data_IF_930605766951
#
_entry.id   IF_930605766951
#
_cell.length_a   1.000
_cell.length_b   1.000
_cell.length_c   1.000
_cell.angle_alpha   90.00
_cell.angle_beta   90.00
_cell.angle_gamma   90.00
#
_symmetry.space_group_name_H-M   'P 1'
#
loop_
_entity.id
_entity.type
_entity.pdbx_description
1 polymer ?
#
# COMPACT_ATOMS: atom_id res chain seq x y z
N UNK A 1 59.57 -20.54 5.67
CA UNK A 1 60.23 -20.61 4.57
C UNK A 1 60.42 -19.28 4.23
N UNK A 2 61.52 -18.39 4.36
CA UNK A 2 61.51 -16.89 3.72
C UNK A 2 61.05 -17.03 1.91
N UNK A 3 60.06 -16.24 1.76
CA UNK A 3 60.03 -15.98 0.17
C UNK A 3 61.11 -15.45 -0.87
N UNK A 4 61.40 -15.68 -1.54
CA UNK A 4 62.28 -15.15 -2.50
C UNK A 4 61.86 -13.93 -3.12
N UNK A 5 62.82 -13.21 -3.44
CA UNK A 5 62.44 -11.78 -4.33
C UNK A 5 62.59 -12.30 -5.42
N UNK A 6 61.05 -11.99 -6.13
CA UNK A 6 60.85 -12.39 -7.56
C UNK A 6 59.51 -12.55 -7.72
N UNK A 7 58.23 -13.43 -6.93
CA UNK A 7 56.94 -12.79 -7.13
C UNK A 7 56.42 -11.92 -7.37
N UNK A 8 56.31 -10.77 -8.34
CA UNK A 8 55.77 -10.00 -8.55
C UNK A 8 53.82 -10.43 -8.47
N UNK A 9 52.90 -10.81 -7.54
CA UNK A 9 51.91 -11.19 -7.47
C UNK A 9 50.83 -11.37 -6.60
N UNK A 10 49.68 -11.47 -7.01
CA UNK A 10 48.47 -11.43 -5.20
C UNK A 10 48.51 -13.05 -5.03
N UNK A 11 48.83 -12.98 -3.86
CA UNK A 11 48.61 -14.99 -3.35
C UNK A 11 47.18 -14.62 -3.22
N UNK A 12 46.43 -13.85 -2.71
CA UNK A 12 45.00 -13.46 -2.26
C UNK A 12 44.09 -12.54 -2.77
N UNK A 13 43.03 -12.53 -3.47
CA UNK A 13 42.05 -11.18 -3.29
C UNK A 13 40.37 -11.72 -3.00
N UNK A 14 40.03 -10.81 -2.61
CA UNK A 14 38.79 -10.96 -1.63
C UNK A 14 38.25 -9.51 -2.05
N UNK A 15 36.83 -9.27 -2.14
CA UNK A 15 35.47 -8.20 -1.66
C UNK A 15 35.43 -8.36 -0.56
N UNK A 16 35.27 -7.54 0.13
CA UNK A 16 34.97 -7.07 1.87
C UNK A 16 34.01 -6.13 1.98
N UNK A 17 32.79 -6.07 2.21
CA UNK A 17 31.86 -5.00 2.69
C UNK A 17 32.10 -4.34 4.24
N UNK A 18 32.46 -2.66 4.12
CA UNK A 18 32.68 -2.33 5.18
C UNK A 18 31.20 -1.29 5.71
N UNK A 19 31.77 -0.98 7.05
CA UNK A 19 30.61 0.13 7.51
C UNK A 19 28.96 -0.14 7.58
N UNK A 20 28.36 0.62 7.21
CA UNK A 20 26.90 0.15 7.51
C UNK A 20 26.07 -0.99 6.19
N UNK A 21 26.94 -0.66 4.90
CA UNK A 21 26.46 -1.43 3.79
C UNK A 21 27.00 -3.13 4.20
N UNK A 22 27.55 -3.29 5.14
CA UNK A 22 28.09 -5.05 5.87
C UNK A 22 26.68 -5.73 5.93
N UNK A 23 25.87 -5.40 7.01
CA UNK A 23 24.53 -6.11 6.94
C UNK A 23 23.53 -6.33 6.05
N UNK A 24 23.88 -5.65 5.27
CA UNK A 24 22.82 -6.16 3.83
C UNK A 24 23.56 -6.45 3.09
N UNK A 25 24.77 -7.22 3.11
CA UNK A 25 25.87 -8.53 2.23
C UNK A 25 25.13 -9.37 2.61
N UNK A 26 24.72 -10.47 1.81
CA UNK A 26 24.59 -11.82 2.33
C UNK A 26 25.56 -12.69 1.40
N UNK A 27 26.52 -12.86 0.31
CA UNK A 27 27.07 -13.42 -0.17
C UNK A 27 27.72 -12.74 -1.21
N UNK A 28 29.04 -12.92 -1.15
CA UNK A 28 30.22 -12.27 -2.88
C UNK A 28 30.50 -14.27 -2.86
N UNK A 29 30.28 -14.33 -4.16
CA UNK A 29 31.20 -15.12 -5.18
C UNK A 29 31.80 -14.81 -5.91
N UNK A 30 32.86 -15.61 -6.06
CA UNK A 30 33.35 -16.83 -5.09
C UNK A 30 33.71 -16.16 -3.55
N UNK A 31 33.44 -17.00 -2.54
CA UNK A 31 33.08 -16.91 -1.43
C UNK A 31 34.62 -16.77 -1.38
N UNK A 32 35.71 -17.83 -1.35
CA UNK A 32 37.06 -17.27 -1.04
C UNK A 32 37.73 -16.87 -1.78
N UNK A 33 37.42 -15.79 -2.58
CA UNK A 33 37.93 -14.81 -3.27
C UNK A 33 38.59 -15.40 -4.87
N UNK A 34 39.70 -14.80 -5.40
CA UNK A 34 40.45 -14.99 -6.04
C UNK A 34 41.86 -15.58 -5.64
N UNK A 35 43.06 -16.29 -6.30
CA UNK A 35 44.20 -16.09 -6.32
C UNK A 35 44.86 -17.75 -6.01
N UNK A 36 45.91 -17.69 -6.47
CA UNK A 36 46.97 -16.69 -6.93
C UNK A 36 46.99 -16.05 -8.18
N UNK A 37 47.48 -14.91 -8.40
CA UNK A 37 47.53 -14.29 -9.75
C UNK A 37 48.97 -13.79 -10.29
N UNK A 38 49.18 -13.60 -11.03
CA UNK A 38 50.33 -13.21 -12.06
C UNK A 38 50.34 -11.61 -12.05
N UNK A 39 51.20 -10.69 -11.82
CA UNK A 39 51.19 -9.19 -11.91
C UNK A 39 51.93 -8.55 -12.83
N UNK A 40 52.75 -9.19 -13.95
CA UNK A 40 52.84 -8.96 -15.25
C UNK A 40 51.63 -9.13 -16.09
N UNK A 41 50.36 -9.87 -15.90
CA UNK A 41 49.41 -10.14 -16.48
C UNK A 41 48.25 -9.15 -16.17
N UNK A 42 47.10 -8.29 -17.08
CA UNK A 42 45.80 -8.06 -16.73
C UNK A 42 44.79 -9.37 -16.26
N UNK A 43 44.52 -8.98 -14.84
CA UNK A 43 43.35 -9.95 -14.66
C UNK A 43 41.57 -9.18 -14.15
N UNK A 44 40.69 -10.07 -15.29
CA UNK A 44 39.21 -9.26 -15.41
C UNK A 44 38.71 -10.62 -14.19
N UNK A 45 38.22 -9.88 -13.12
CA UNK A 45 38.02 -10.59 -11.88
C UNK A 45 36.58 -10.51 -11.93
N UNK A 46 35.46 -11.28 -11.83
CA UNK A 46 33.84 -11.03 -11.28
C UNK A 46 33.68 -11.48 -10.38
N UNK A 47 32.90 -10.69 -9.60
CA UNK A 47 32.38 -10.81 -7.85
C UNK A 47 31.19 -11.00 -8.23
N UNK A 48 30.02 -11.74 -7.91
CA UNK A 48 28.70 -11.83 -7.79
C UNK A 48 28.31 -11.25 -6.18
N UNK A 49 27.35 -9.97 -5.99
CA UNK A 49 27.47 -9.62 -4.65
C UNK A 49 25.85 -9.78 -4.42
N UNK A 50 25.66 -10.65 -3.76
CA UNK A 50 23.98 -10.74 -3.44
C UNK A 50 23.84 -9.92 -2.03
N UNK A 51 22.36 -8.64 -1.90
CA UNK A 51 22.15 -8.00 -0.99
C UNK A 51 20.59 -8.94 -0.78
N UNK A 52 20.56 -8.39 0.69
CA UNK A 52 19.01 -8.49 1.26
C UNK A 52 18.67 -7.03 2.17
N UNK A 53 17.00 -7.07 1.48
CA UNK A 53 16.40 -5.89 2.08
C UNK A 53 16.47 -5.61 3.57
N UNK A 54 15.51 -4.86 4.08
CA UNK A 54 15.62 -4.69 5.26
C UNK A 54 14.12 -4.09 5.75
N UNK A 55 13.46 -4.01 6.95
CA UNK A 55 12.69 -3.50 7.13
C UNK A 55 12.19 -1.58 6.98
N UNK A 56 11.35 -1.55 6.18
CA UNK A 56 11.32 0.34 6.32
C UNK A 56 11.01 1.08 7.61
N UNK A 57 11.14 2.22 7.39
CA UNK A 57 10.82 2.59 8.79
C UNK A 57 9.87 4.10 8.49
N UNK A 58 9.10 4.39 9.19
CA UNK A 58 8.86 6.00 8.71
C UNK A 58 9.34 7.25 8.18
N UNK A 59 10.54 7.16 7.96
CA UNK A 59 11.88 7.91 7.06
C UNK A 59 12.52 6.69 5.90
N UNK A 60 12.98 7.98 4.91
CA UNK A 60 13.80 6.96 4.74
C UNK A 60 15.56 6.89 5.17
N UNK A 61 15.94 6.05 5.20
CA UNK A 61 17.15 5.36 5.65
C UNK A 61 18.49 5.67 4.44
N UNK A 62 19.49 5.59 4.84
CA UNK A 62 20.58 5.70 3.74
C UNK A 62 21.98 5.36 4.21
N UNK A 63 21.94 3.84 4.03
CA UNK A 63 23.18 2.98 4.27
C UNK A 63 24.40 3.22 3.25
N UNK A 64 25.88 3.93 3.85
CA UNK A 64 26.80 3.94 3.35
C UNK A 64 28.38 3.28 3.60
N UNK A 65 29.04 2.99 2.64
CA UNK A 65 30.25 1.91 3.04
C UNK A 65 30.52 2.11 1.81
N UNK A 66 31.55 0.62 1.81
CA UNK A 66 32.79 0.51 0.04
C UNK A 66 32.78 -1.14 0.68
N UNK A 67 32.51 -1.44 -0.73
CA UNK A 67 33.29 -2.94 -1.37
C UNK A 67 34.35 -2.92 -1.20
N UNK A 68 35.09 -3.15 -0.51
CA UNK A 68 37.26 -3.17 -0.44
C UNK A 68 37.51 -4.54 -1.15
N UNK A 69 38.49 -4.20 -2.22
CA UNK A 69 39.38 -5.37 -2.91
C UNK A 69 40.41 -5.37 -1.90
N UNK A 70 40.54 -6.54 -1.02
CA UNK A 70 41.87 -6.39 -0.50
C UNK A 70 42.54 -7.54 -0.59
N UNK A 71 43.98 -7.60 -1.17
CA UNK A 71 44.98 -8.36 -1.58
C UNK A 71 45.96 -8.48 -0.31
N UNK A 72 46.10 -10.23 -0.45
CA UNK A 72 47.18 -10.19 0.62
C UNK A 72 46.86 -9.57 2.14
N UNK A 73 45.44 -9.55 2.37
CA UNK A 73 45.29 -8.63 3.36
C UNK A 73 45.49 -7.44 4.30
N UNK A 74 45.45 -6.19 2.77
CA UNK A 74 45.64 -5.17 2.93
C UNK A 74 44.46 -4.33 1.36
N UNK A 75 43.71 -3.54 2.34
CA UNK A 75 43.05 -2.76 0.89
C UNK A 75 43.87 -2.14 -0.18
N UNK A 76 43.44 -2.61 -1.37
CA UNK A 76 44.28 -1.90 -2.36
C UNK A 76 43.45 -1.31 -3.38
N UNK A 77 41.90 -1.37 -3.34
CA UNK A 77 41.33 -0.46 -3.87
C UNK A 77 39.46 -0.68 -3.29
N UNK A 78 38.77 0.49 -3.38
CA UNK A 78 37.02 0.17 -2.45
C UNK A 78 36.56 1.17 -3.73
N UNK A 79 35.48 0.31 -3.81
CA UNK A 79 33.70 1.09 -4.19
C UNK A 79 33.26 1.33 -3.50
N UNK A 80 32.81 2.78 -3.26
CA UNK A 80 31.30 3.09 -2.84
C UNK A 80 30.29 2.52 -3.01
N UNK A 81 29.46 2.80 -2.35
CA UNK A 81 28.16 1.98 -1.52
C UNK A 81 27.69 2.57 -1.64
N UNK A 82 26.18 3.17 -1.69
CA UNK A 82 25.16 3.45 -0.96
C UNK A 82 23.88 2.61 -1.20
N UNK A 83 22.98 2.05 -0.38
CA UNK A 83 21.54 1.48 -0.37
C UNK A 83 20.70 2.53 0.32
N UNK A 84 19.77 2.52 -0.42
CA UNK A 84 18.68 3.47 -0.18
C UNK A 84 17.30 2.45 0.78
N UNK A 85 16.93 2.69 1.96
CA UNK A 85 15.91 2.01 2.06
C UNK A 85 14.78 3.22 1.91
N UNK A 86 13.77 2.86 1.79
CA UNK A 86 12.53 4.05 1.09
C UNK A 86 11.80 3.55 2.70
N UNK A 87 11.26 5.44 2.76
CA UNK A 87 10.30 4.92 3.65
C UNK A 87 9.29 3.92 3.56
N UNK A 88 8.44 3.49 4.60
CA UNK A 88 7.58 2.70 4.65
C UNK A 88 6.14 3.60 4.01
N UNK A 89 5.52 3.02 2.74
CA UNK A 89 4.56 3.13 2.41
C UNK A 89 3.29 3.38 3.40
N UNK A 90 2.58 4.34 3.77
CA UNK A 90 1.42 4.43 4.47
C UNK A 90 0.86 3.04 4.35
N UNK A 91 0.57 2.07 5.52
CA UNK A 91 -0.02 0.95 4.94
C UNK A 91 -1.65 1.72 5.19
N UNK A 92 -1.97 1.90 3.68
CA UNK A 92 -3.37 1.99 3.08
C UNK A 92 -4.26 0.86 2.95
N UNK A 93 -5.63 1.12 3.94
CA UNK A 93 -6.85 0.11 4.18
C UNK A 93 -7.56 0.72 3.01
N UNK A 94 -8.44 -0.36 2.70
CA UNK A 94 -9.86 0.19 1.72
C UNK A 94 -10.90 -0.72 2.42
N UNK A 95 -12.12 -0.50 2.25
CA UNK A 95 -13.02 -0.38 2.67
C UNK A 95 -14.52 -0.77 1.52
N UNK A 96 -15.08 -1.42 1.58
CA UNK A 96 -16.01 -1.61 0.50
C UNK A 96 -17.70 -1.61 1.16
N UNK A 97 -18.42 -0.54 0.98
CA UNK A 97 -19.26 -0.59 2.02
C UNK A 97 -20.77 -0.30 1.28
N UNK A 98 -21.51 -1.31 0.87
CA UNK A 98 -23.12 -1.33 0.29
C UNK A 98 -23.46 0.07 1.04
N UNK A 99 -24.68 0.80 -0.31
CA UNK A 99 -25.18 1.52 0.38
C UNK A 99 -26.96 1.49 -0.69
N UNK A 100 -27.78 1.47 0.37
CA UNK A 100 -29.36 1.94 -0.46
C UNK A 100 -29.65 2.84 0.19
N UNK A 101 -30.13 3.56 -0.38
CA UNK A 101 -30.72 4.95 -0.57
C UNK A 101 -32.49 5.31 -1.11
N UNK A 102 -33.40 5.90 -0.67
CA UNK A 102 -34.31 6.60 -1.49
C UNK A 102 -35.57 5.79 -1.93
N UNK A 103 -36.59 5.68 -2.40
CA UNK A 103 -37.76 4.37 -2.42
C UNK A 103 -37.73 4.43 -3.75
N UNK A 104 -38.23 2.73 -3.39
CA UNK A 104 -38.46 2.00 -4.47
C UNK A 104 -39.97 1.73 -4.64
N UNK A 105 -40.35 2.16 -5.64
CA UNK A 105 -41.83 1.94 -5.57
C UNK A 105 -42.32 0.80 -5.83
N UNK A 106 -43.91 0.37 -5.66
CA UNK A 106 -44.38 -0.91 -5.90
C UNK A 106 -44.18 -0.92 -8.03
N UNK A 107 -43.93 -1.97 -8.42
CA UNK A 107 -43.91 -2.31 -9.70
C UNK A 107 -44.61 -3.36 -10.14
N UNK A 108 -45.12 -3.73 -10.92
CA UNK A 108 -45.40 -4.67 -11.81
C UNK A 108 -43.87 -4.94 -12.36
N UNK A 109 -43.26 -6.54 -12.08
CA UNK A 109 -42.43 -6.90 -12.61
C UNK A 109 -40.78 -7.19 -11.61
N UNK A 110 -39.56 -7.08 -12.44
CA UNK A 110 -38.56 -7.37 -10.97
C UNK A 110 -37.76 -6.43 -11.45
N UNK A 111 -38.00 -5.87 -10.16
CA UNK A 111 -37.37 -4.76 -9.25
C UNK A 111 -35.52 -4.75 -8.76
N UNK A 112 -34.80 -3.62 -8.34
CA UNK A 112 -33.44 -4.07 -7.92
C UNK A 112 -33.38 -4.82 -6.49
N UNK A 113 -34.55 -3.73 -5.76
CA UNK A 113 -34.69 -4.65 -4.27
C UNK A 113 -36.34 -4.57 -4.34
N UNK A 114 -36.98 -4.92 -3.14
CA UNK A 114 -38.59 -4.66 -2.65
C UNK A 114 -38.60 -3.37 -2.85
N UNK A 115 -40.13 -3.01 -3.03
CA UNK A 115 -41.15 -1.66 -2.57
C UNK A 115 -40.02 -1.01 -0.90
N UNK A 116 -39.85 -0.08 -0.76
CA UNK A 116 -40.08 0.43 0.35
C UNK A 116 -39.21 1.74 0.29
N UNK A 117 -39.05 2.08 1.46
CA UNK A 117 -37.83 3.60 1.77
C UNK A 117 -36.67 3.07 2.24
N UNK A 118 -35.75 3.28 1.78
CA UNK A 118 -34.16 3.02 2.32
C UNK A 118 -33.68 4.00 2.76
N UNK A 119 -32.69 3.78 3.92
CA UNK A 119 -31.79 4.57 4.28
C UNK A 119 -31.05 3.81 4.89
N UNK A 120 -29.54 4.54 4.35
CA UNK A 120 -28.31 4.00 4.64
C UNK A 120 -27.61 5.37 5.86
N UNK A 121 -26.70 4.89 6.80
CA UNK A 121 -25.97 5.59 7.38
C UNK A 121 -24.41 5.15 7.65
N UNK A 122 -23.30 5.68 6.94
CA UNK A 122 -21.90 4.73 7.16
C UNK A 122 -20.88 5.72 8.03
N UNK A 123 -20.51 5.15 8.78
CA UNK A 123 -19.62 5.79 10.07
C UNK A 123 -18.37 5.48 9.84
N UNK A 124 -17.70 6.02 9.99
CA UNK A 124 -15.96 6.36 9.62
C UNK A 124 -15.60 7.14 11.25
N UNK A 125 -14.44 5.95 11.84
CA UNK A 125 -13.92 6.72 13.13
C UNK A 125 -12.65 5.92 13.23
N UNK A 126 -12.11 7.42 13.10
CA UNK A 126 -10.68 7.48 13.58
C UNK A 126 -10.62 6.89 14.76
N UNK A 127 -10.15 5.90 15.23
CA UNK A 127 -9.75 5.16 16.84
C UNK A 127 -8.17 5.35 17.13
N UNK A 128 -6.99 5.55 16.27
CA UNK A 128 -6.28 5.96 16.11
C UNK A 128 -5.61 7.50 17.00
N UNK A 129 -4.15 8.00 17.22
CA UNK A 129 -3.25 9.03 17.91
C UNK A 129 -3.14 9.68 17.05
N UNK A 130 -3.73 9.30 15.47
CA UNK A 130 -2.88 10.18 14.29
C UNK A 130 -4.31 10.95 13.39
N UNK A 131 -3.71 11.83 12.61
CA UNK A 131 -4.68 12.44 11.84
C UNK A 131 -4.67 11.02 10.55
N UNK A 132 -6.05 11.10 10.28
CA UNK A 132 -5.85 9.79 8.89
C UNK A 132 -6.52 10.36 7.82
N UNK A 133 -5.64 10.89 6.69
CA UNK A 133 -6.74 11.00 5.41
C UNK A 133 -7.37 9.72 4.80
N UNK A 134 -8.55 10.24 4.61
CA UNK A 134 -9.68 9.32 4.15
C UNK A 134 -10.12 9.93 3.01
N UNK A 135 -10.17 8.84 1.68
CA UNK A 135 -10.44 9.31 0.71
C UNK A 135 -11.77 7.98 0.27
N UNK A 136 -12.56 8.51 -0.30
CA UNK A 136 -14.01 8.01 -0.59
C UNK A 136 -14.54 8.12 -2.27
N UNK A 137 -14.87 7.41 -2.82
CA UNK A 137 -15.34 6.76 -4.05
C UNK A 137 -17.06 6.16 -3.94
N UNK A 138 -17.64 6.63 -5.00
CA UNK A 138 -19.28 6.50 -5.01
C UNK A 138 -19.31 6.01 -6.44
N UNK A 139 -19.79 4.58 -5.91
CA UNK A 139 -20.19 4.11 -6.92
C UNK A 139 -21.23 3.04 -7.17
N UNK A 140 -22.27 4.01 -8.29
CA UNK A 140 -23.72 3.36 -8.18
C UNK A 140 -23.48 2.43 -9.35
N UNK A 141 -24.57 1.13 -8.94
CA UNK A 141 -24.91 0.05 -9.78
C UNK A 141 -26.54 0.35 -9.79
N UNK A 142 -27.05 1.15 -9.24
CA UNK A 142 -28.56 1.59 -9.85
C UNK A 142 -28.26 3.38 -9.43
N UNK A 143 -28.95 4.17 -9.99
CA UNK A 143 -28.72 5.22 -9.95
C UNK A 143 -30.09 6.05 -10.45
N UNK A 144 -30.57 6.89 -9.18
CA UNK A 144 -31.85 7.45 -9.91
C UNK A 144 -33.29 6.20 -9.99
N UNK A 145 -33.02 4.78 -9.81
CA UNK A 145 -33.82 4.00 -10.36
C UNK A 145 -33.25 3.18 -11.65
N UNK A 146 -32.72 3.45 -12.22
CA UNK A 146 -32.10 3.16 -13.20
C UNK A 146 -30.55 2.05 -12.88
N UNK A 147 -30.73 0.19 -13.19
CA UNK A 147 -30.06 -0.16 -13.08
C UNK A 147 -28.51 -0.14 -13.68
N UNK A 148 -27.72 1.01 -13.81
CA UNK A 148 -26.43 1.33 -14.32
C UNK A 148 -25.92 0.24 -14.62
N UNK A 149 -25.09 -0.42 -13.48
CA UNK A 149 -24.31 -1.74 -13.47
C UNK A 149 -24.72 -2.97 -13.41
N UNK A 150 -26.10 -3.58 -13.71
CA UNK A 150 -26.36 -4.70 -14.20
C UNK A 150 -25.58 -5.85 -14.94
N UNK A 151 -25.03 -6.51 -14.83
CA UNK A 151 -24.55 -7.67 -15.65
C UNK A 151 -25.33 -7.38 -17.07
N UNK A 152 -24.52 -7.46 -18.29
CA UNK A 152 -22.48 -7.26 -18.58
C UNK A 152 -22.48 -5.91 -18.10
N UNK A 153 -22.85 -5.08 -17.61
CA UNK A 153 -22.06 -3.40 -17.28
C UNK A 153 -21.42 -3.66 -15.92
N UNK A 154 -21.12 -2.52 -15.92
CA UNK A 154 -20.69 -2.11 -14.43
C UNK A 154 -20.75 -1.11 -14.22
N UNK A 155 -20.71 -0.55 -12.62
CA UNK A 155 -20.91 0.64 -12.31
C UNK A 155 -19.49 1.12 -11.99
N UNK A 156 -19.33 2.84 -12.28
CA UNK A 156 -18.23 3.42 -12.29
C UNK A 156 -18.14 4.22 -11.05
N UNK A 157 -16.97 5.22 -10.71
CA UNK A 157 -17.49 6.04 -9.60
C UNK A 157 -17.61 6.97 -10.15
N UNK A 158 -19.19 7.66 -9.55
CA UNK A 158 -19.37 8.93 -10.23
C UNK A 158 -19.04 10.09 -9.08
N UNK A 159 -18.86 10.10 -7.62
CA UNK A 159 -18.45 11.14 -7.40
C UNK A 159 -17.34 10.48 -6.06
N UNK A 160 -16.45 11.81 -5.87
CA UNK A 160 -15.30 11.21 -5.02
C UNK A 160 -14.88 12.44 -4.07
N UNK A 161 -14.86 12.28 -2.42
CA UNK A 161 -14.92 13.08 -1.66
C UNK A 161 -13.97 12.53 -0.92
N UNK A 162 -13.27 13.52 0.25
CA UNK A 162 -12.27 13.56 1.00
C UNK A 162 -12.12 14.56 2.25
N UNK A 163 -11.30 13.78 2.94
CA UNK A 163 -11.22 14.29 4.68
C UNK A 163 -10.29 14.12 5.77
N UNK A 164 -9.40 15.02 5.86
CA UNK A 164 -8.77 14.70 6.69
C UNK A 164 -9.70 14.43 8.59
N UNK A 165 -9.43 13.26 8.78
CA UNK A 165 -9.97 12.88 9.82
C UNK A 165 -9.28 13.12 11.41
N UNK A 166 -8.93 14.02 12.26
CA UNK A 166 -8.02 14.16 13.26
C UNK A 166 -8.51 12.88 14.37
N UNK A 167 -7.54 12.75 14.82
CA UNK A 167 -7.40 11.86 16.33
C UNK A 167 -9.04 11.75 17.14
N UNK A 168 -8.95 10.49 17.28
CA UNK A 168 -10.40 10.09 18.04
C UNK A 168 -11.80 11.01 17.41
N UNK A 169 -11.74 11.53 16.30
CA UNK A 169 -12.94 11.82 15.88
C UNK A 169 -13.86 10.82 14.48
N UNK A 170 -15.10 11.27 14.71
CA UNK A 170 -15.50 10.53 13.48
C UNK A 170 -16.29 11.39 12.56
N UNK A 171 -16.87 11.04 11.07
CA UNK A 171 -17.68 11.37 10.70
C UNK A 171 -18.79 10.38 9.95
N UNK A 172 -19.78 10.80 8.76
CA UNK A 172 -20.29 9.69 8.36
C UNK A 172 -21.10 10.67 7.10
N UNK A 173 -21.58 9.23 5.94
CA UNK A 173 -22.08 9.23 4.96
C UNK A 173 -23.08 8.84 4.65
N UNK A 174 -24.55 9.54 4.89
CA UNK A 174 -25.69 9.55 4.97
C UNK A 174 -26.42 9.76 3.43
N UNK A 175 -27.80 9.18 3.39
CA UNK A 175 -28.50 9.32 1.82
C UNK A 175 -28.61 10.56 1.64
N UNK A 176 -28.53 12.05 2.55
CA UNK A 176 -28.51 13.19 2.02
C UNK A 176 -27.03 13.05 1.38
N UNK A 177 -26.15 13.34 2.23
CA UNK A 177 -24.70 13.30 1.83
C UNK A 177 -24.24 13.18 0.47
N UNK A 178 -24.74 11.77 0.39
CA UNK A 178 -24.17 10.44 -0.73
C UNK A 178 -25.48 11.22 -1.94
N UNK A 179 -26.91 12.07 -1.54
CA UNK A 179 -27.49 12.33 -2.91
C UNK A 179 -26.83 13.89 -3.30
N UNK A 180 -26.55 14.66 -2.38
CA UNK A 180 -25.44 15.72 -2.77
C UNK A 180 -24.58 15.25 -3.61
N UNK A 181 -23.74 14.44 -3.61
CA UNK A 181 -22.49 14.29 -3.90
C UNK A 181 -22.43 13.59 -5.42
N UNK A 182 -23.40 12.38 -5.42
CA UNK A 182 -24.60 12.26 -6.82
C UNK A 182 -24.82 12.96 -7.71
N UNK A 183 -26.19 14.06 -7.18
CA UNK A 183 -26.66 14.73 -8.05
C UNK A 183 -26.94 16.19 -7.93
N UNK A 184 -25.84 16.52 -7.11
CA UNK A 184 -25.87 18.39 -6.75
C UNK A 184 -26.51 18.89 -5.56
N UNK A 185 -28.03 17.89 -5.43
CA UNK A 185 -29.05 17.96 -3.66
C UNK A 185 -29.18 16.34 -3.47
N UNK A 186 -29.74 16.50 -2.38
CA UNK A 186 -30.46 15.24 -1.75
C UNK A 186 -31.92 14.92 -2.32
N UNK A 187 -31.91 13.86 -2.94
CA UNK A 187 -33.09 12.96 -4.22
C UNK A 187 -33.26 11.66 -2.96
N UNK A 188 -34.72 11.67 -3.71
CA UNK A 188 -35.67 10.67 -2.89
C UNK A 188 -35.70 9.48 -3.89
N UNK A 189 -34.69 9.32 -5.06
CA UNK A 189 -34.26 8.26 -6.05
C UNK A 189 -33.58 7.48 -5.34
N UNK A 190 -34.74 6.04 -5.79
CA UNK A 190 -33.94 4.53 -5.48
C UNK A 190 -32.43 4.69 -6.30
N UNK A 191 -31.25 4.61 -4.95
CA UNK A 191 -29.59 4.68 -5.33
C UNK A 191 -29.48 3.84 -4.97
N UNK A 192 -28.34 2.77 -5.35
CA UNK A 192 -27.88 1.66 -4.69
C UNK A 192 -26.30 1.80 -5.65
N UNK A 193 -25.34 1.49 -4.23
CA UNK A 193 -23.57 1.42 -4.54
C UNK A 193 -23.19 0.64 -3.81
N UNK A 194 -21.41 1.13 -4.38
CA UNK A 194 -20.40 0.59 -3.07
C UNK A 194 -20.01 1.96 -2.55
N UNK A 195 -19.94 2.40 -1.46
CA UNK A 195 -19.00 3.05 -1.02
C UNK A 195 -17.85 2.90 -0.66
N UNK A 196 -16.49 3.21 -1.86
CA UNK A 196 -14.97 2.40 -1.67
C UNK A 196 -14.53 3.55 -0.59
N UNK A 197 -14.13 3.43 0.44
CA UNK A 197 -13.24 3.95 1.31
C UNK A 197 -11.63 3.46 1.16
N UNK A 198 -10.70 4.60 1.23
CA UNK A 198 -9.41 4.26 1.40
C UNK A 198 -8.89 5.25 2.31
N UNK A 199 -8.07 4.53 3.74
CA UNK A 199 -7.70 5.28 4.62
C UNK A 199 -5.95 5.32 4.44
N UNK A 200 -5.08 6.26 5.00
CA UNK A 200 -3.96 5.77 5.06
C UNK A 200 -3.40 5.31 5.99
N UNK A 201 -3.96 4.67 7.46
CA UNK A 201 -4.39 3.96 8.55
C UNK A 201 -5.80 2.94 8.79
N UNK A 202 -5.62 2.14 9.32
CA UNK A 202 -6.76 1.64 9.61
C UNK A 202 -7.83 2.27 10.34
N UNK A 203 -9.38 1.56 10.50
CA UNK A 203 -10.06 3.21 10.60
C UNK A 203 -11.37 2.07 11.12
N UNK A 204 -12.19 2.79 11.99
CA UNK A 204 -13.39 1.59 12.29
C UNK A 204 -14.57 2.01 11.02
N UNK A 205 -15.19 0.78 10.53
CA UNK A 205 -16.01 1.24 9.59
C UNK A 205 -17.49 1.18 10.02
N UNK A 206 -18.67 1.51 10.01
CA UNK A 206 -19.82 0.86 10.29
C UNK A 206 -21.21 1.25 9.54
N UNK A 207 -22.14 0.41 8.99
CA UNK A 207 -23.12 0.93 8.53
C UNK A 207 -24.43 0.11 8.92
N UNK A 208 -25.34 1.19 8.84
CA UNK A 208 -26.52 1.32 9.58
C UNK A 208 -27.64 1.20 8.33
N UNK A 209 -28.61 0.32 8.13
CA UNK A 209 -29.62 -0.12 6.81
C UNK A 209 -31.00 0.07 7.40
N UNK A 210 -31.49 0.71 7.38
CA UNK A 210 -33.07 1.60 8.04
C UNK A 210 -34.10 1.19 6.76
N UNK A 211 -35.05 0.54 7.13
CA UNK A 211 -36.92 0.47 5.94
C UNK A 211 -37.73 1.19 6.78
N UNK A 212 -38.58 2.05 6.17
CA UNK A 212 -39.68 2.61 6.90
C UNK A 212 -40.64 2.11 7.96
N UNK A 213 -40.39 0.09 7.78
CA UNK A 213 -40.69 -0.32 8.92
C UNK A 213 -39.89 -0.99 9.75
N UNK A 214 -38.81 -1.57 9.53
CA UNK A 214 -37.90 -2.04 10.26
C UNK A 214 -36.56 -1.75 10.39
N UNK A 215 -35.61 -1.42 11.18
CA UNK A 215 -34.16 -1.16 11.23
C UNK A 215 -33.77 -2.85 10.80
N UNK A 216 -32.86 -2.77 10.06
CA UNK A 216 -31.47 -3.73 10.44
C UNK A 216 -30.12 -3.68 10.79
N UNK A 217 -29.24 -4.51 11.33
CA UNK A 217 -28.29 -5.01 11.71
C UNK A 217 -27.11 -3.80 11.62
N UNK A 218 -26.51 -3.43 12.32
CA UNK A 218 -24.90 -2.53 12.09
C UNK A 218 -24.23 -3.51 12.65
N UNK A 219 -23.63 -3.72 11.69
CA UNK A 219 -21.88 -5.09 10.67
C UNK A 219 -21.27 -4.01 10.83
N UNK A 220 -19.92 -4.29 11.59
CA UNK A 220 -18.74 -3.69 11.53
C UNK A 220 -18.06 -4.51 9.57
N UNK A 221 -17.57 -3.16 9.05
CA UNK A 221 -17.26 -3.55 8.06
C UNK A 221 -15.59 -3.63 7.82
N UNK A 222 -14.99 -5.24 7.37
CA UNK A 222 -13.56 -5.02 7.95
C UNK A 222 -12.71 -4.49 6.35
N UNK A 223 -11.98 -3.86 6.54
CA UNK A 223 -10.84 -3.61 6.10
C UNK A 223 -9.78 -4.59 5.51
N UNK A 224 -9.67 -3.89 3.98
CA UNK A 224 -8.41 -5.27 3.55
C UNK A 224 -7.19 -4.31 3.43
N UNK A 225 -5.90 -4.36 3.54
CA UNK A 225 -4.91 -4.08 2.93
C UNK A 225 -4.76 -3.92 1.49
N UNK A 226 -3.80 -2.67 1.10
CA UNK A 226 -4.28 -2.54 -0.18
C UNK A 226 -2.16 -2.60 -0.28
#
# INVERSE_FOLDING_TARGET
MPKSPGTHGIDHLDLVPSATIAPFVVSITPAGGYGPLQGDVEHVLKFEVRFRGTECRDKEQVATGTLDVVADGRIVAAKKVQITIPACRPRTVRYSVKFVCGTQPEACGCSPVQPGRYATQVSIHNYSQLEITVRKRFIPVVLAGAPVGREPRFGTSRAEDGIELPPHTATMDDCCRIGELLFGAPVDALTIGILEITATRDVAVTAIYTTGTTGIDVVPVHGRPV
#
